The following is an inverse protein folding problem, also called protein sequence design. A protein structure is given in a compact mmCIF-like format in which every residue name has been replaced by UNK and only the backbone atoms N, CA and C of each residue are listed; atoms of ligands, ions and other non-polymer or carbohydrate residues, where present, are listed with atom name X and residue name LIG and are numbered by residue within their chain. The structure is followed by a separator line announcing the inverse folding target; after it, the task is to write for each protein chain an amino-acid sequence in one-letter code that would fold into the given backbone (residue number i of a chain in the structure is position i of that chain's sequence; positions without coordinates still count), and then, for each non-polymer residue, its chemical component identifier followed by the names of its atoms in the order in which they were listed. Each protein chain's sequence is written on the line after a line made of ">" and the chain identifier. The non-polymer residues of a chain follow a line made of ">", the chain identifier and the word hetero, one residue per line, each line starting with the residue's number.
data_IF_136961773370
#
_entry.id   IF_136961773370
#
_cell.length_a   1.000
_cell.length_b   1.000
_cell.length_c   1.000
_cell.angle_alpha   90.00
_cell.angle_beta   90.00
_cell.angle_gamma   90.00
#
_symmetry.space_group_name_H-M   'P 1'
#
loop_
_entity.id
_entity.type
_entity.pdbx_description
1 polymer ?
#
# COMPACT_ATOMS: atom_id res chain seq x y z
N UNK A 1 29.40 -28.79 -1.82
CA UNK A 1 29.00 -27.68 -1.77
C UNK A 1 27.48 -28.48 -0.73
N UNK A 2 27.56 -28.06 0.79
CA UNK A 2 26.41 -28.35 1.75
C UNK A 2 24.80 -27.57 1.51
N UNK A 3 24.12 -28.28 2.14
CA UNK A 3 22.76 -28.00 1.86
C UNK A 3 22.31 -26.66 1.67
N UNK A 4 22.66 -26.09 3.32
CA UNK A 4 22.49 -24.43 3.45
C UNK A 4 23.10 -23.64 2.22
N UNK A 5 24.19 -24.28 1.79
CA UNK A 5 25.08 -23.13 0.76
C UNK A 5 23.84 -23.21 -0.38
N UNK A 6 23.71 -24.15 -0.97
CA UNK A 6 22.62 -24.45 -2.17
C UNK A 6 20.97 -23.38 -1.72
N UNK A 7 20.72 -23.79 -0.50
CA UNK A 7 19.15 -23.21 0.27
C UNK A 7 20.33 -21.90 0.10
N UNK A 8 21.32 -20.99 0.22
CA UNK A 8 21.16 -19.69 0.32
C UNK A 8 21.25 -19.45 -1.04
N UNK A 9 21.92 -19.71 -1.89
CA UNK A 9 21.63 -19.35 -3.58
C UNK A 9 20.40 -19.09 -4.24
N UNK A 10 19.56 -20.07 -3.97
CA UNK A 10 17.85 -20.54 -4.16
C UNK A 10 17.34 -19.70 -3.43
N UNK A 11 17.42 -18.99 -2.33
CA UNK A 11 17.34 -17.83 -1.58
C UNK A 11 17.39 -16.59 -1.72
N UNK A 12 18.52 -16.06 -2.15
CA UNK A 12 18.97 -14.84 -2.49
C UNK A 12 18.22 -14.70 -4.50
N UNK A 13 18.28 -15.61 -5.34
CA UNK A 13 18.18 -15.70 -6.26
C UNK A 13 15.73 -15.24 -6.16
N UNK A 14 15.81 -15.80 -5.35
CA UNK A 14 14.29 -15.90 -5.02
C UNK A 14 13.61 -14.28 -4.73
N UNK A 15 14.53 -13.83 -3.58
CA UNK A 15 14.25 -12.96 -3.27
C UNK A 15 14.74 -11.60 -4.22
N UNK A 16 16.03 -11.97 -4.92
CA UNK A 16 16.02 -10.69 -6.02
C UNK A 16 14.58 -10.75 -6.94
N UNK A 17 14.32 -11.65 -7.25
CA UNK A 17 13.27 -11.41 -8.00
C UNK A 17 11.97 -10.99 -7.33
N UNK A 18 11.72 -11.31 -6.39
CA UNK A 18 10.80 -10.52 -5.44
C UNK A 18 11.09 -9.12 -5.41
N UNK A 19 12.01 -9.22 -4.79
CA UNK A 19 12.78 -7.63 -5.13
C UNK A 19 12.14 -6.67 -6.43
N UNK A 20 12.53 -6.90 -7.60
CA UNK A 20 12.24 -6.91 -9.03
C UNK A 20 10.41 -6.38 -9.13
N UNK A 21 9.87 -7.95 -8.82
CA UNK A 21 8.72 -7.91 -9.24
C UNK A 21 8.28 -6.69 -8.11
N UNK A 22 8.44 -6.57 -7.05
CA UNK A 22 7.88 -5.60 -6.20
C UNK A 22 7.70 -4.35 -6.71
N UNK A 23 9.30 -3.88 -7.23
CA UNK A 23 9.48 -2.15 -7.42
C UNK A 23 8.52 -2.24 -8.80
N UNK A 24 8.94 -3.20 -9.89
CA UNK A 24 7.82 -2.75 -11.13
C UNK A 24 6.44 -2.77 -10.80
N UNK A 25 5.95 -3.45 -9.56
CA UNK A 25 4.36 -3.27 -9.42
C UNK A 25 4.08 -2.08 -8.94
N UNK A 26 4.77 -1.27 -8.08
CA UNK A 26 4.73 0.39 -8.40
C UNK A 26 5.95 0.62 -7.88
N UNK A 27 7.11 1.50 -8.06
CA UNK A 27 8.26 1.93 -7.93
C UNK A 27 7.83 3.69 -7.36
N UNK A 28 7.08 4.38 -7.22
CA UNK A 28 7.18 5.17 -6.43
C UNK A 28 6.27 4.81 -5.12
N UNK A 29 5.36 3.81 -4.43
CA UNK A 29 5.08 4.01 -3.37
C UNK A 29 6.30 3.75 -2.34
N UNK A 30 6.18 4.23 -1.36
CA UNK A 30 7.34 4.30 -0.64
C UNK A 30 7.47 2.66 0.01
N UNK A 31 6.22 1.83 0.81
CA UNK A 31 6.28 0.63 1.02
C UNK A 31 6.94 -0.33 -0.04
N UNK A 32 6.71 -0.10 -1.40
CA UNK A 32 7.08 -0.97 -2.20
C UNK A 32 8.29 -0.90 -2.07
N UNK A 33 8.66 0.38 -2.20
CA UNK A 33 10.38 0.55 -2.20
C UNK A 33 11.08 0.14 -0.84
N UNK A 34 10.63 -0.05 0.27
CA UNK A 34 11.03 -0.71 1.36
C UNK A 34 11.39 -1.79 1.57
N UNK A 35 10.24 -2.58 0.79
CA UNK A 35 9.78 -4.41 1.14
C UNK A 35 11.24 -4.89 -0.25
N UNK A 36 11.02 -4.26 -1.24
CA UNK A 36 12.05 -4.15 -2.29
C UNK A 36 13.65 -4.65 -1.66
N UNK A 37 13.70 -3.08 -0.69
CA UNK A 37 15.12 -2.94 -0.35
C UNK A 37 15.47 -4.03 0.53
N UNK A 38 14.48 -4.23 1.77
CA UNK A 38 14.67 -5.47 2.27
C UNK A 38 15.10 -7.00 1.52
N UNK A 39 13.83 -6.98 0.69
CA UNK A 39 14.19 -8.43 -0.33
C UNK A 39 15.82 -8.26 -1.26
N UNK A 40 16.45 -7.14 -1.37
CA UNK A 40 17.67 -7.25 -1.99
C UNK A 40 18.57 -7.14 -0.42
N UNK A 41 18.16 -6.64 0.82
CA UNK A 41 19.29 -7.14 1.67
C UNK A 41 19.52 -8.30 2.21
N UNK A 42 18.41 -8.93 2.57
CA UNK A 42 18.25 -10.14 2.66
C UNK A 42 18.17 -11.49 1.19
N UNK A 43 18.77 -10.86 0.39
CA UNK A 43 19.75 -11.87 -0.56
C UNK A 43 20.54 -11.36 -0.54
N UNK A 44 21.47 -10.30 -0.23
CA UNK A 44 22.73 -9.61 0.05
C UNK A 44 23.38 -10.60 1.17
N UNK A 45 22.81 -10.56 1.87
CA UNK A 45 23.22 -11.70 3.39
C UNK A 45 23.11 -13.21 2.80
N UNK A 46 21.85 -13.85 2.24
CA UNK A 46 22.12 -15.12 1.86
C UNK A 46 23.32 -15.33 1.29
N UNK A 47 23.18 -14.43 -0.05
CA UNK A 47 24.68 -14.78 -1.49
C UNK A 47 25.98 -14.52 -0.30
N UNK A 48 26.05 -13.36 0.30
CA UNK A 48 27.06 -13.44 0.86
C UNK A 48 27.31 -14.41 1.97
N UNK A 49 26.56 -14.99 2.80
CA UNK A 49 27.20 -16.67 3.47
C UNK A 49 27.33 -17.32 2.76
N UNK A 50 26.19 -17.62 1.33
CA UNK A 50 26.72 -18.51 0.72
C UNK A 50 28.32 -18.79 -0.50
N UNK A 51 28.43 -17.28 -0.48
CA UNK A 51 29.69 -17.09 -1.48
C UNK A 51 30.99 -17.32 -0.24
N UNK A 52 30.92 -16.85 1.19
CA UNK A 52 31.86 -17.32 2.06
C UNK A 52 31.89 -18.54 2.28
N UNK A 53 31.33 -19.53 2.76
CA UNK A 53 31.07 -21.18 2.43
C UNK A 53 32.36 -21.86 1.03
N UNK A 54 32.11 -21.31 -0.33
CA UNK A 54 33.05 -21.53 -1.63
C UNK A 54 34.14 -20.85 -1.28
N UNK A 55 34.84 -19.83 -0.96
CA UNK A 55 35.34 -18.84 -0.95
C UNK A 55 37.00 -19.17 -0.54
N UNK A 56 37.92 -18.91 -0.80
CA UNK A 56 39.00 -19.12 0.14
C UNK A 56 39.50 -18.13 1.18
N UNK A 57 40.06 -18.04 2.57
CA UNK A 57 40.66 -16.94 3.84
C UNK A 57 39.79 -16.01 3.31
N UNK A 58 40.89 -14.94 2.55
CA UNK A 58 40.58 -13.93 2.27
C UNK A 58 39.47 -12.99 1.62
N UNK A 59 39.01 -14.22 0.49
CA UNK A 59 38.06 -14.03 -0.39
C UNK A 59 37.12 -14.11 0.54
N UNK A 60 36.42 -15.06 1.40
CA UNK A 60 35.62 -15.66 2.39
C UNK A 60 35.23 -14.70 3.29
N UNK A 61 36.35 -13.91 3.95
CA UNK A 61 36.42 -13.09 4.76
C UNK A 61 35.34 -11.66 3.89
N UNK A 62 35.80 -11.72 3.09
CA UNK A 62 35.19 -10.25 2.22
C UNK A 62 33.87 -10.19 1.77
N UNK A 63 33.16 -11.59 1.22
CA UNK A 63 32.20 -12.62 1.62
C UNK A 63 31.34 -12.43 3.14
N UNK A 64 31.81 -12.59 4.12
CA UNK A 64 31.42 -12.76 5.55
C UNK A 64 31.09 -11.45 5.58
N UNK A 65 31.98 -10.30 5.18
CA UNK A 65 31.56 -8.75 5.72
C UNK A 65 30.48 -8.32 4.96
N UNK A 66 30.20 -8.67 3.75
CA UNK A 66 29.48 -8.40 2.34
C UNK A 66 27.83 -8.81 3.17
N UNK A 67 27.67 -10.13 3.56
CA UNK A 67 26.92 -10.55 4.13
C UNK A 67 26.20 -9.81 5.20
N UNK A 68 27.25 -9.61 6.48
CA UNK A 68 26.54 -9.05 7.64
C UNK A 68 26.06 -7.11 7.46
N UNK A 69 26.88 -6.44 6.96
CA UNK A 69 26.74 -5.23 6.07
C UNK A 69 25.01 -5.67 5.38
N UNK A 70 24.80 -6.53 4.86
CA UNK A 70 23.41 -6.38 4.71
C UNK A 70 22.46 -7.14 5.51
N UNK A 71 22.87 -7.72 6.35
CA UNK A 71 21.68 -8.33 7.54
C UNK A 71 21.73 -6.89 8.25
N UNK A 72 22.77 -6.17 8.78
CA UNK A 72 22.61 -4.98 9.73
C UNK A 72 21.77 -3.66 8.97
N UNK A 73 21.67 -3.83 7.47
CA UNK A 73 20.98 -2.71 7.06
C UNK A 73 19.63 -3.52 7.28
N UNK A 74 19.31 -4.49 7.00
CA UNK A 74 18.08 -5.13 6.78
C UNK A 74 17.33 -5.11 7.85
N UNK A 75 17.53 -5.09 9.52
CA UNK A 75 16.86 -5.07 10.92
C UNK A 75 16.75 -3.13 11.06
N UNK A 76 17.24 -2.77 10.46
CA UNK A 76 16.88 -0.66 10.71
C UNK A 76 15.84 -0.74 9.81
N UNK A 77 15.73 -1.30 8.57
CA UNK A 77 14.96 -1.12 7.07
C UNK A 77 13.74 -1.99 7.30
N UNK A 78 13.83 -2.95 7.72
CA UNK A 78 12.63 -3.69 8.86
C UNK A 78 12.19 -3.23 9.97
N UNK A 79 12.80 -2.40 10.94
CA UNK A 79 12.27 -1.60 11.85
C UNK A 79 11.43 -0.50 11.02
N UNK A 80 12.40 0.53 10.05
CA UNK A 80 11.43 1.21 9.44
C UNK A 80 10.36 1.27 8.38
N UNK A 81 10.30 0.03 8.14
CA UNK A 81 8.97 -0.43 7.23
C UNK A 81 7.92 -0.45 8.37
N UNK A 82 8.10 -1.05 9.67
CA UNK A 82 6.88 -1.54 10.50
C UNK A 82 6.08 -0.12 10.92
N UNK A 83 6.86 1.45 10.74
CA UNK A 83 6.68 2.31 10.94
C UNK A 83 5.34 2.61 9.51
N UNK A 84 6.06 2.57 8.19
CA UNK A 84 5.20 3.30 7.56
C UNK A 84 4.43 2.47 7.02
N UNK A 85 4.19 0.91 7.16
CA UNK A 85 3.10 -0.04 7.70
C UNK A 85 2.25 -0.08 8.30
N UNK A 86 0.93 0.13 7.66
CA UNK A 86 0.44 0.22 6.79
C UNK A 86 0.27 1.51 5.99
N UNK A 87 0.83 2.15 6.78
CA UNK A 87 0.40 3.71 6.05
C UNK A 87 1.29 4.89 6.53
N UNK A 88 1.46 5.28 4.84
CA UNK A 88 2.90 5.66 4.81
C UNK A 88 3.28 6.82 4.94
N UNK A 89 3.64 6.99 6.45
CA UNK A 89 3.61 8.18 7.21
C UNK A 89 5.33 8.51 7.44
N UNK A 90 5.47 9.60 7.17
CA UNK A 90 7.26 9.74 7.01
C UNK A 90 7.63 10.06 8.65
N UNK A 91 8.39 8.84 9.05
CA UNK A 91 9.17 9.66 10.35
C UNK A 91 10.31 10.92 10.62
N UNK A 92 10.19 11.98 9.19
CA UNK A 92 10.85 12.69 9.50
C UNK A 92 12.70 12.50 9.69
N UNK A 93 13.33 13.96 10.74
CA UNK A 93 14.51 13.72 10.77
C UNK A 93 14.51 12.23 12.16
N UNK A 94 13.86 12.10 12.93
CA UNK A 94 14.13 10.84 13.52
C UNK A 94 14.03 9.59 13.30
N UNK A 95 14.25 9.30 11.83
CA UNK A 95 14.58 8.53 10.74
C UNK A 95 16.13 8.11 11.56
N UNK A 96 17.01 9.21 11.58
CA UNK A 96 18.36 9.31 11.88
C UNK A 96 18.98 8.28 13.00
N UNK A 97 17.87 8.61 13.80
CA UNK A 97 18.30 7.74 15.66
C UNK A 97 17.91 6.14 15.27
N UNK A 98 17.32 5.99 14.15
CA UNK A 98 16.63 4.39 13.68
C UNK A 98 18.18 3.71 13.40
N UNK A 99 18.15 4.50 12.22
CA UNK A 99 19.61 4.06 11.77
C UNK A 99 20.87 4.07 12.69
N UNK A 100 21.32 4.69 13.53
CA UNK A 100 22.68 5.23 14.27
C UNK A 100 22.98 3.97 14.70
N UNK A 101 22.51 2.80 15.49
CA UNK A 101 23.13 1.57 15.76
C UNK A 101 23.91 0.39 14.72
N UNK A 102 23.15 0.94 13.44
CA UNK A 102 23.61 -0.06 12.36
C UNK A 102 24.88 0.88 11.89
N UNK A 103 24.73 1.96 11.80
CA UNK A 103 25.74 2.89 11.72
C UNK A 103 27.25 2.66 12.54
N UNK A 104 26.92 2.48 13.54
CA UNK A 104 27.99 1.78 14.63
C UNK A 104 28.57 0.76 14.03
N UNK A 105 27.43 -0.69 13.73
CA UNK A 105 28.00 -1.82 13.70
C UNK A 105 28.51 -1.69 11.90
N UNK A 106 28.21 -1.22 11.09
CA UNK A 106 28.84 -0.84 9.59
C UNK A 106 30.48 -0.32 9.93
N UNK A 107 30.60 0.18 10.64
CA UNK A 107 31.67 1.67 11.18
C UNK A 107 32.78 0.14 11.75
N UNK A 108 32.00 -0.67 12.44
CA UNK A 108 32.84 -1.45 13.46
C UNK A 108 33.35 -2.96 12.28
N UNK A 109 32.39 -2.98 10.91
CA UNK A 109 32.62 -3.83 9.84
C UNK A 109 33.94 -3.68 9.42
N UNK A 110 34.33 -2.79 9.32
CA UNK A 110 35.57 -2.81 8.66
C UNK A 110 37.06 -2.30 9.25
N UNK A 111 37.28 -2.69 10.60
CA UNK A 111 37.71 -2.37 11.44
C UNK A 111 38.84 -3.43 11.04
N UNK A 112 39.90 -3.64 11.30
CA UNK A 112 41.37 -4.66 10.82
C UNK A 112 41.26 -5.67 12.30
N UNK A 113 40.47 -4.96 13.26
CA UNK A 113 40.53 -6.14 14.36
C UNK A 113 39.65 -7.34 14.60
N UNK A 114 38.85 -7.38 13.30
CA UNK A 114 38.28 -8.72 12.40
C UNK A 114 39.14 -9.28 11.65
N UNK A 115 39.78 -10.53 12.31
CA UNK A 115 40.61 -11.18 11.08
C UNK A 115 40.43 -13.03 11.20
N UNK A 116 39.67 -13.14 11.73
CA UNK A 116 39.20 -14.59 12.59
C UNK A 116 37.60 -15.11 11.93
N UNK A 117 37.47 -16.16 11.87
CA UNK A 117 36.63 -16.70 11.30
C UNK A 117 34.91 -16.27 11.86
N UNK A 118 34.28 -15.12 12.63
CA UNK A 118 33.62 -15.06 13.32
C UNK A 118 33.46 -13.45 13.04
N UNK A 119 33.39 -12.69 12.16
CA UNK A 119 32.58 -11.52 11.93
C UNK A 119 32.04 -10.84 12.74
N UNK A 120 32.40 -10.24 13.75
CA UNK A 120 31.62 -9.33 14.75
C UNK A 120 30.53 -10.10 15.86
N UNK A 121 31.11 -11.76 15.62
CA UNK A 121 30.80 -12.76 16.93
C UNK A 121 31.84 -12.75 17.64
N UNK A 122 32.65 -11.93 17.68
CA UNK A 122 34.09 -12.07 18.64
C UNK A 122 34.07 -11.09 19.96
N UNK A 123 34.51 -11.22 20.77
CA UNK A 123 34.73 -10.53 22.07
C UNK A 123 35.52 -9.30 21.77
N UNK A 124 35.17 -7.80 22.02
CA UNK A 124 33.85 -7.78 22.97
C UNK A 124 32.63 -7.01 22.25
N UNK A 125 32.42 -7.21 20.61
CA UNK A 125 30.98 -6.63 20.05
C UNK A 125 30.26 -8.14 19.68
N UNK A 126 30.67 -9.52 20.35
CA UNK A 126 29.75 -10.61 20.35
C UNK A 126 28.12 -10.57 20.75
N UNK A 127 27.99 -9.82 22.19
CA UNK A 127 26.88 -9.43 23.35
C UNK A 127 26.42 -8.25 22.60
N UNK A 128 27.05 -7.13 22.16
CA UNK A 128 26.48 -5.96 21.70
C UNK A 128 25.73 -6.32 20.27
N UNK A 129 26.76 -6.90 19.32
CA UNK A 129 25.82 -6.93 18.21
C UNK A 129 24.44 -8.17 18.22
N UNK A 130 24.76 -9.19 19.09
CA UNK A 130 23.42 -10.36 19.28
C UNK A 130 22.61 -9.55 19.96
N UNK A 131 22.47 -8.32 20.60
CA UNK A 131 21.55 -7.75 21.32
C UNK A 131 20.82 -6.35 20.51
N UNK A 132 21.87 -5.89 19.63
CA UNK A 132 21.30 -4.94 18.73
C UNK A 132 20.03 -5.56 17.61
N UNK A 133 20.71 -7.23 17.41
CA UNK A 133 19.41 -7.87 16.37
C UNK A 133 18.42 -8.37 17.11
N UNK A 134 18.49 -8.73 18.49
CA UNK A 134 17.06 -9.36 19.22
C UNK A 134 16.41 -7.84 19.59
N UNK A 135 17.01 -6.96 19.71
CA UNK A 135 16.01 -5.52 20.45
C UNK A 135 15.32 -5.36 19.19
N UNK A 136 16.19 -5.31 17.77
CA UNK A 136 15.43 -4.17 16.60
C UNK A 136 14.37 -5.50 16.28
N UNK A 137 14.74 -6.85 16.11
CA UNK A 137 13.69 -7.90 15.85
C UNK A 137 12.22 -7.72 16.47
N UNK A 138 12.42 -7.56 18.20
CA UNK A 138 11.42 -7.45 19.27
C UNK A 138 10.81 -6.08 18.70
N UNK A 139 11.23 -5.03 18.42
CA UNK A 139 10.77 -3.89 18.44
C UNK A 139 9.64 -3.88 17.01
N UNK A 140 10.57 -4.68 16.37
CA UNK A 140 9.45 -4.76 14.85
C UNK A 140 8.17 -5.36 15.16
N UNK A 141 8.19 -6.09 16.27
CA UNK A 141 7.33 -7.28 16.42
C UNK A 141 5.98 -6.47 17.36
N UNK A 142 6.75 -5.98 18.01
CA UNK A 142 5.93 -5.28 19.06
C UNK A 142 5.25 -3.75 18.21
N UNK A 143 6.15 -3.14 17.38
CA UNK A 143 5.48 -2.19 16.56
C UNK A 143 4.31 -2.46 15.39
N UNK A 144 4.11 -3.96 14.86
CA UNK A 144 3.38 -4.79 14.07
C UNK A 144 2.04 -4.67 15.29
N UNK A 145 2.31 -5.10 16.43
CA UNK A 145 1.60 -5.89 17.52
C UNK A 145 0.70 -4.83 17.30
N UNK A 146 1.16 -3.67 17.86
CA UNK A 146 0.60 -2.25 18.25
C UNK A 146 -0.27 -1.89 16.65
N UNK A 147 0.32 -1.72 16.00
CA UNK A 147 -0.24 -1.21 14.44
C UNK A 147 -1.78 -2.34 14.37
N UNK A 148 -1.57 -3.29 14.55
CA UNK A 148 -2.84 -4.37 14.46
C UNK A 148 -3.97 -4.53 15.64
N UNK A 149 -3.71 -3.85 16.94
CA UNK A 149 -4.62 -3.73 17.72
C UNK A 149 -5.17 -2.27 17.33
N UNK A 150 -4.44 -1.89 17.09
CA UNK A 150 -4.88 0.44 16.45
C UNK A 150 -5.53 0.04 15.17
N UNK A 151 -5.22 -0.76 14.43
CA UNK A 151 -6.13 -0.53 13.22
C UNK A 151 -7.32 -1.06 13.20
N UNK A 152 -8.23 -0.04 12.42
CA UNK A 152 -9.88 0.01 12.79
C UNK A 152 -10.51 -0.49 11.42
N UNK A 153 -9.49 -0.85 10.33
CA UNK A 153 -10.56 -1.84 9.21
C UNK A 153 -9.93 -2.82 9.27
N UNK A 154 -10.77 -3.78 8.86
CA UNK A 154 -10.49 -5.42 8.62
C UNK A 154 -9.35 -5.57 7.74
N UNK A 155 -9.59 -5.26 6.93
CA UNK A 155 -8.05 -5.07 5.66
C UNK A 155 -6.83 -5.12 6.05
N UNK A 156 -6.42 -4.30 6.94
CA UNK A 156 -5.48 -3.45 7.51
C UNK A 156 -4.86 -4.74 8.52
N UNK A 157 -5.66 -4.98 9.47
CA UNK A 157 -5.36 -5.65 10.36
C UNK A 157 -5.37 -7.50 9.81
N UNK A 158 -5.88 -7.91 8.58
CA UNK A 158 -5.22 -9.05 7.61
C UNK A 158 -4.57 -8.57 7.34
N UNK A 159 -3.92 -8.03 6.52
CA UNK A 159 -2.84 -7.82 6.16
C UNK A 159 -1.39 -7.66 7.12
N UNK A 160 -2.08 -7.00 8.24
CA UNK A 160 -0.72 -6.71 9.75
C UNK A 160 -0.84 -8.24 10.48
N UNK A 161 -1.40 -8.87 9.70
CA UNK A 161 -2.12 -10.22 10.64
C UNK A 161 -0.85 -11.34 9.76
N UNK A 162 -0.58 -11.24 8.73
CA UNK A 162 0.24 -11.99 8.09
C UNK A 162 1.51 -11.90 8.09
N UNK A 163 1.65 -10.58 7.82
CA UNK A 163 3.19 -10.18 7.89
C UNK A 163 3.59 -10.31 9.94
N UNK A 164 2.90 -10.28 10.71
CA UNK A 164 3.25 -10.79 11.62
C UNK A 164 3.38 -12.36 12.22
N UNK A 165 2.37 -13.13 11.55
CA UNK A 165 2.66 -14.43 11.54
C UNK A 165 3.85 -15.06 10.59
N UNK A 166 4.51 -14.36 9.58
CA UNK A 166 5.83 -14.26 9.02
C UNK A 166 6.72 -14.03 9.65
N UNK A 167 6.83 -12.56 10.16
CA UNK A 167 7.81 -12.48 10.84
C UNK A 167 7.97 -13.45 12.57
N UNK A 168 6.86 -13.79 13.07
CA UNK A 168 6.79 -14.40 14.02
C UNK A 168 7.66 -15.96 14.20
N UNK A 169 7.21 -16.48 12.96
CA UNK A 169 7.98 -18.00 12.59
C UNK A 169 9.22 -17.78 12.50
N UNK A 170 9.75 -16.49 11.76
CA UNK A 170 11.35 -16.02 11.01
C UNK A 170 11.83 -15.88 12.31
N UNK A 171 11.53 -14.70 13.15
CA UNK A 171 11.87 -14.40 14.65
C UNK A 171 12.11 -15.26 15.39
N UNK A 172 11.59 -16.70 15.24
CA UNK A 172 11.33 -17.95 16.20
C UNK A 172 12.86 -19.12 16.30
N UNK A 173 12.61 -18.56 14.44
CA UNK A 173 13.90 -19.65 13.90
C UNK A 173 15.59 -18.67 13.77
N UNK A 174 15.28 -17.51 13.88
CA UNK A 174 16.59 -16.65 14.04
C UNK A 174 16.68 -16.41 15.37
N UNK A 175 15.76 -16.38 16.28
CA UNK A 175 16.26 -16.27 18.03
C UNK A 175 16.66 -17.35 18.08
N UNK A 176 16.72 -18.68 17.67
CA UNK A 176 17.37 -19.79 18.31
C UNK A 176 19.03 -19.47 17.81
N UNK A 177 19.22 -18.92 16.68
CA UNK A 177 20.47 -18.88 15.94
C UNK A 177 21.49 -18.01 16.90
N UNK A 178 20.47 -17.09 17.13
CA UNK A 178 20.82 -15.61 17.88
C UNK A 178 21.22 -16.15 19.23
N UNK A 179 20.47 -16.66 19.70
CA UNK A 179 20.95 -17.03 21.35
C UNK A 179 21.35 -18.33 21.33
N UNK A 180 21.96 -19.32 20.54
CA UNK A 180 23.20 -19.69 20.62
C UNK A 180 24.81 -19.17 20.06
N UNK A 181 24.45 -18.11 19.27
CA UNK A 181 25.38 -17.41 19.15
C UNK A 181 26.07 -16.98 20.75
N UNK A 182 25.19 -16.41 21.07
CA UNK A 182 25.14 -15.50 22.75
C UNK A 182 26.14 -16.60 23.54
N UNK A 183 25.89 -17.84 23.79
CA UNK A 183 26.39 -19.06 24.75
C UNK A 183 28.21 -19.78 24.16
N UNK A 184 27.54 -19.54 23.03
CA UNK A 184 28.60 -21.08 22.28
C UNK A 184 29.52 -20.09 21.43
N UNK A 185 30.55 -20.52 20.98
CA UNK A 185 31.39 -19.88 20.37
C UNK A 185 31.86 -20.79 19.14
N UNK A 186 30.98 -20.29 18.03
CA UNK A 186 30.65 -20.88 16.91
C UNK A 186 29.74 -20.42 15.66
N UNK A 187 29.87 -20.36 14.76
CA UNK A 187 29.04 -19.89 13.74
C UNK A 187 27.66 -20.59 13.19
N UNK A 188 27.08 -20.58 14.56
CA UNK A 188 25.64 -21.16 14.57
C UNK A 188 24.52 -21.20 13.79
N UNK A 189 25.05 -19.89 13.02
CA UNK A 189 24.08 -18.29 12.06
C UNK A 189 23.53 -19.72 11.47
N UNK A 190 24.07 -20.47 10.65
CA UNK A 190 23.79 -21.53 9.41
C UNK A 190 21.61 -21.94 9.12
N UNK A 191 21.31 -22.27 10.10
CA UNK A 191 19.62 -22.16 9.95
C UNK A 191 19.06 -21.35 9.81
N UNK A 192 19.75 -19.98 10.29
CA UNK A 192 18.88 -18.62 9.46
C UNK A 192 18.97 -18.17 8.20
N UNK A 193 19.54 -19.12 7.29
CA UNK A 193 19.55 -19.17 5.59
C UNK A 193 17.82 -19.25 5.30
N UNK A 194 17.11 -19.96 6.30
CA UNK A 194 15.76 -20.77 5.91
C UNK A 194 15.13 -19.46 6.49
N UNK A 195 15.37 -18.84 7.50
CA UNK A 195 14.34 -17.59 8.25
C UNK A 195 13.85 -16.57 7.25
N UNK A 196 14.71 -16.23 6.91
CA UNK A 196 14.41 -14.67 5.70
C UNK A 196 13.68 -15.54 4.83
N UNK A 197 13.64 -15.86 4.22
CA UNK A 197 12.90 -16.90 2.69
C UNK A 197 11.89 -16.94 3.15
N UNK A 198 11.48 -17.90 4.38
CA UNK A 198 9.97 -18.36 5.03
C UNK A 198 9.20 -17.24 4.88
N UNK A 199 10.10 -15.97 5.71
CA UNK A 199 9.45 -14.88 6.15
C UNK A 199 8.56 -14.18 5.16
N UNK A 200 9.49 -14.47 3.89
CA UNK A 200 9.34 -13.42 2.62
C UNK A 200 8.23 -14.33 1.78
N UNK A 201 8.29 -15.90 2.02
CA UNK A 201 7.12 -16.70 1.54
C UNK A 201 5.80 -16.44 1.87
N UNK A 202 5.70 -16.12 3.46
CA UNK A 202 4.89 -15.36 4.27
C UNK A 202 4.10 -14.00 3.49
N UNK A 203 5.05 -13.36 3.27
CA UNK A 203 4.60 -11.94 2.57
C UNK A 203 4.49 -11.60 1.28
N UNK A 204 4.85 -12.79 0.80
CA UNK A 204 4.77 -13.33 -1.02
C UNK A 204 3.20 -13.63 -0.67
N UNK A 205 2.78 -14.79 -0.06
CA UNK A 205 1.58 -15.23 -0.08
C UNK A 205 0.70 -14.64 0.46
N UNK A 206 1.01 -13.73 1.27
CA UNK A 206 0.38 -12.46 1.32
C UNK A 206 0.07 -11.31 0.47
N UNK A 207 1.17 -11.01 -0.18
CA UNK A 207 1.14 -10.30 -1.11
C UNK A 207 0.08 -10.84 -2.55
N UNK A 208 0.12 -12.06 -2.69
CA UNK A 208 -0.70 -12.66 -3.55
C UNK A 208 -2.07 -13.10 -3.60
N UNK A 209 -2.53 -13.32 -2.20
CA UNK A 209 -3.46 -13.91 -2.08
C UNK A 209 -4.56 -12.55 -1.08
N UNK A 210 -3.91 -11.38 -0.57
CA UNK A 210 -4.47 -10.18 0.14
C UNK A 210 -4.10 -9.17 -0.37
N UNK A 211 -3.55 -9.03 -1.54
CA UNK A 211 -2.65 -7.58 -2.28
C UNK A 211 -2.33 -6.67 -1.68
N UNK A 212 -1.65 -7.34 -0.52
CA UNK A 212 -0.11 -6.74 0.03
C UNK A 212 0.87 -6.11 -1.22
N UNK A 213 0.91 -5.02 -1.11
CA UNK A 213 1.71 -3.92 -2.11
C UNK A 213 1.42 -4.05 -2.89
N UNK A 214 -0.03 -4.54 -3.81
CA UNK A 214 -0.79 -3.79 -5.00
C UNK A 214 -1.87 -3.44 -3.87
N UNK A 215 -1.75 -2.37 -3.02
CA UNK A 215 -2.89 -1.61 -2.94
C UNK A 215 -2.94 -0.22 -3.63
N UNK A 216 -3.68 -0.35 -4.44
CA UNK A 216 -4.20 0.82 -5.36
C UNK A 216 -4.40 1.71 -3.71
N UNK A 217 -3.76 2.40 -3.40
CA UNK A 217 -3.07 2.83 -1.95
C UNK A 217 -4.33 2.96 -1.42
N UNK A 218 -5.05 2.39 -0.22
CA UNK A 218 -6.46 1.71 0.11
C UNK A 218 -6.74 3.43 -0.84
N UNK A 219 -7.13 2.72 -1.73
CA UNK A 219 -7.37 3.90 -2.42
C UNK A 219 -8.73 4.87 -2.26
N UNK A 220 -8.54 6.25 -1.57
CA UNK A 220 -8.76 7.47 -1.03
C UNK A 220 -10.57 7.12 -1.38
N UNK A 221 -10.84 6.80 -2.74
CA UNK A 221 -11.89 5.94 -2.26
C UNK A 221 -12.47 5.01 -1.38
N UNK A 222 -11.98 4.11 -0.70
CA UNK A 222 -12.59 2.99 -0.06
C UNK A 222 -12.68 4.36 1.88
N UNK A 223 -11.94 4.85 1.79
CA UNK A 223 -11.91 6.02 3.12
C UNK A 223 -12.18 6.96 2.42
N UNK A 224 -13.99 6.86 2.58
CA UNK A 224 -14.31 8.37 2.80
C UNK A 224 -14.24 9.45 3.16
N UNK A 225 -13.83 10.03 3.18
CA UNK A 225 -13.02 11.69 3.63
C UNK A 225 -14.06 12.87 3.19
N UNK A 226 -14.15 13.97 4.20
CA UNK A 226 -14.72 15.16 3.49
C UNK A 226 -13.35 16.05 2.94
N UNK A 227 -13.11 16.77 1.82
CA UNK A 227 -12.15 17.44 1.09
C UNK A 227 -12.05 18.39 2.89
N UNK A 228 -12.81 19.10 3.47
CA UNK A 228 -12.51 20.05 4.27
C UNK A 228 -13.98 20.51 5.52
N UNK A 229 -13.18 20.93 6.39
CA UNK A 229 -14.73 21.34 7.19
C UNK A 229 -14.66 22.98 7.15
N UNK A 230 -14.72 22.99 6.46
CA UNK A 230 -15.22 24.51 6.38
C UNK A 230 -17.11 25.00 6.97
N UNK A 231 -16.20 25.94 8.46
CA UNK A 231 -18.22 26.76 8.84
C UNK A 231 -18.64 27.26 8.21
N UNK A 232 -18.18 27.83 6.90
CA UNK A 232 -19.49 28.84 6.06
C UNK A 232 -20.56 28.19 5.88
N UNK A 233 -21.20 29.39 5.43
CA UNK A 233 -23.12 28.87 5.16
C UNK A 233 -23.33 28.15 3.43
N UNK A 234 -23.67 27.22 3.44
CA UNK A 234 -23.45 26.55 2.12
C UNK A 234 -24.63 27.44 0.70
N UNK A 235 -23.98 28.04 -0.24
CA UNK A 235 -24.53 28.45 -0.98
C UNK A 235 -25.74 27.63 -1.92
N UNK A 236 -25.59 26.41 -1.96
CA UNK A 236 -26.51 25.34 -2.60
C UNK A 236 -26.58 24.37 -1.46
N UNK A 237 -28.15 24.38 -1.18
CA UNK A 237 -28.48 23.44 -0.34
C UNK A 237 -29.16 22.65 -1.00
N UNK A 238 -28.99 21.37 -0.83
CA UNK A 238 -29.51 19.83 -1.44
C UNK A 238 -30.09 19.16 -0.55
N UNK A 239 -31.35 18.39 -0.39
CA UNK A 239 -31.94 17.79 0.37
C UNK A 239 -31.16 16.54 0.66
N UNK A 240 -31.26 15.75 1.38
CA UNK A 240 -30.39 14.75 2.04
C UNK A 240 -30.79 13.70 1.16
N UNK A 241 -30.12 12.36 0.52
CA UNK A 241 -30.62 11.34 -0.25
C UNK A 241 -31.08 11.57 -1.82
N UNK A 242 -31.46 13.05 -1.85
CA UNK A 242 -31.38 13.65 -3.63
C UNK A 242 -31.02 13.91 -4.32
N UNK A 243 -31.52 13.66 -5.68
CA UNK A 243 -30.87 13.03 -6.60
C UNK A 243 -30.91 14.69 -7.71
N UNK A 244 -29.65 15.28 -8.43
CA UNK A 244 -29.74 16.40 -9.03
C UNK A 244 -29.37 15.75 -10.57
N UNK A 245 -29.98 16.40 -11.78
CA UNK A 245 -29.41 16.46 -12.76
C UNK A 245 -28.99 18.53 -13.49
N UNK A 246 -28.18 17.98 -13.66
CA UNK A 246 -27.18 19.31 -14.11
C UNK A 246 -26.88 19.24 -15.68
N UNK A 247 -27.56 20.31 -16.50
CA UNK A 247 -27.74 20.26 -18.08
C UNK A 247 -27.22 21.58 -18.07
N UNK A 248 -25.47 21.77 -18.51
CA UNK A 248 -24.83 22.12 -19.48
C UNK A 248 -24.15 22.07 -20.28
N UNK A 249 -23.80 22.62 -21.80
CA UNK A 249 -22.58 22.55 -22.64
C UNK A 249 -21.38 22.66 -21.83
N UNK A 250 -20.40 23.37 -20.87
CA UNK A 250 -19.73 23.53 -20.11
C UNK A 250 -19.58 23.02 -19.03
N UNK A 251 -18.53 22.41 -18.27
CA UNK A 251 -18.51 21.69 -17.21
C UNK A 251 -18.25 23.04 -15.94
N UNK A 252 -19.04 23.82 -15.64
CA UNK A 252 -18.48 24.99 -14.64
C UNK A 252 -19.50 24.40 -13.32
N UNK A 253 -20.81 24.47 -13.84
CA UNK A 253 -21.92 24.46 -11.96
C UNK A 253 -21.39 23.11 -11.63
N UNK A 254 -21.50 21.84 -12.55
CA UNK A 254 -21.88 20.60 -11.75
C UNK A 254 -20.42 20.56 -10.69
N UNK A 255 -18.87 20.71 -11.04
CA UNK A 255 -17.75 20.72 -10.10
C UNK A 255 -17.89 21.61 -9.35
N UNK A 256 -18.30 22.58 -9.10
CA UNK A 256 -18.56 23.68 -8.20
C UNK A 256 -19.73 23.20 -7.21
N UNK A 257 -20.73 23.31 -7.25
CA UNK A 257 -21.56 22.35 -6.29
C UNK A 257 -21.06 21.09 -5.52
N UNK A 258 -20.24 20.57 -6.13
CA UNK A 258 -19.49 18.81 -5.72
C UNK A 258 -18.62 19.74 -4.69
N UNK A 259 -17.40 20.64 -5.49
CA UNK A 259 -16.66 21.15 -4.72
C UNK A 259 -16.73 21.41 -2.91
N UNK A 260 -17.90 22.63 -3.33
CA UNK A 260 -18.73 23.07 -1.94
C UNK A 260 -19.36 22.33 -1.22
N UNK A 261 -19.31 21.20 -1.62
CA UNK A 261 -20.43 19.82 -0.79
C UNK A 261 -19.11 19.38 0.31
N UNK A 262 -18.24 18.80 -1.05
CA UNK A 262 -16.96 18.19 -0.03
C UNK A 262 -15.71 18.60 0.91
N UNK A 263 -16.23 20.23 0.71
CA UNK A 263 -15.46 21.17 1.82
C UNK A 263 -16.35 21.49 3.17
N UNK A 264 -17.80 21.20 2.96
CA UNK A 264 -18.12 21.61 4.07
C UNK A 264 -18.54 19.95 4.45
N UNK A 265 -17.72 19.52 5.04
CA UNK A 265 -17.90 18.04 5.97
C UNK A 265 -18.47 16.81 4.94
N UNK A 266 -18.85 16.86 3.67
CA UNK A 266 -19.30 15.58 3.10
C UNK A 266 -17.82 14.73 2.72
N UNK A 267 -18.17 13.75 2.56
CA UNK A 267 -16.92 12.84 1.86
C UNK A 267 -17.69 12.97 0.38
N UNK A 268 -16.64 12.63 -0.81
CA UNK A 268 -17.11 13.06 -2.12
C UNK A 268 -16.41 11.73 -2.74
N UNK A 269 -17.36 11.20 -3.82
CA UNK A 269 -16.87 10.21 -4.97
C UNK A 269 -17.41 11.03 -6.09
N UNK A 270 -16.53 11.18 -7.40
CA UNK A 270 -16.52 11.60 -8.43
C UNK A 270 -16.07 10.32 -9.54
N UNK A 271 -17.59 9.89 -10.32
CA UNK A 271 -17.40 8.78 -10.96
C UNK A 271 -17.07 9.83 -12.51
N UNK A 272 -15.91 9.67 -13.37
CA UNK A 272 -15.38 10.49 -14.44
C UNK A 272 -14.58 9.83 -15.82
N UNK A 273 -14.40 9.88 -16.77
CA UNK A 273 -13.20 9.63 -17.97
C UNK A 273 -12.07 10.53 -17.89
N UNK A 274 -11.93 11.52 -17.03
CA UNK A 274 -11.25 12.24 -17.21
C UNK A 274 -9.98 12.17 -15.88
N UNK A 275 -9.03 12.18 -16.47
CA UNK A 275 -7.54 11.49 -15.65
C UNK A 275 -7.61 12.35 -14.44
N UNK A 276 -7.61 11.23 -13.13
CA UNK A 276 -7.84 11.89 -12.03
C UNK A 276 -6.63 13.09 -11.55
N UNK A 277 -5.54 12.86 -12.14
CA UNK A 277 -4.30 14.06 -11.96
C UNK A 277 -4.96 15.31 -12.16
N UNK A 278 -5.33 15.53 -13.45
CA UNK A 278 -5.77 16.84 -13.70
C UNK A 278 -7.24 17.60 -13.19
N UNK A 279 -8.30 16.38 -12.51
CA UNK A 279 -9.17 16.80 -11.67
C UNK A 279 -8.44 17.56 -10.67
N UNK A 280 -7.91 16.96 -9.64
CA UNK A 280 -6.93 17.05 -8.41
C UNK A 280 -6.51 18.52 -8.87
N UNK A 281 -5.92 18.60 -10.05
CA UNK A 281 -4.99 19.91 -9.71
C UNK A 281 -5.55 20.87 -10.44
N UNK A 282 -6.87 20.57 -10.85
CA UNK A 282 -7.93 21.80 -11.47
C UNK A 282 -9.09 22.51 -10.35
N UNK A 283 -8.70 21.24 -9.26
CA UNK A 283 -9.91 21.51 -8.25
C UNK A 283 -9.80 21.50 -6.53
N UNK A 284 -8.43 20.92 -6.65
CA UNK A 284 -7.92 21.21 -5.36
C UNK A 284 -8.22 20.33 -4.51
N UNK A 285 -8.65 18.96 -4.85
CA UNK A 285 -9.11 17.52 -4.44
C UNK A 285 -8.45 16.58 -3.75
N UNK A 286 -7.84 17.16 -3.00
CA UNK A 286 -6.43 15.97 -2.11
C UNK A 286 -6.98 14.76 -1.44
N UNK A 287 -8.33 14.96 -0.91
CA UNK A 287 -8.99 13.38 -0.36
C UNK A 287 -10.01 13.04 -1.01
N UNK A 288 -10.62 13.53 -1.99
CA UNK A 288 -11.60 13.31 -2.74
C UNK A 288 -11.67 11.77 -3.60
N UNK A 289 -12.87 10.91 -3.04
CA UNK A 289 -12.50 9.54 -3.94
C UNK A 289 -12.63 9.61 -5.89
N UNK A 290 -12.15 9.21 -6.46
CA UNK A 290 -12.29 9.13 -7.85
C UNK A 290 -12.41 7.94 -8.09
N UNK A 291 -13.73 7.63 -9.08
CA UNK A 291 -13.69 6.34 -9.86
C UNK A 291 -13.27 6.69 -11.72
N UNK A 292 -12.04 5.85 -11.71
CA UNK A 292 -11.83 7.05 -13.23
C UNK A 292 -11.93 5.38 -14.33
N UNK A 293 -12.81 6.02 -14.92
CA UNK A 293 -13.30 4.93 -15.80
C UNK A 293 -12.73 5.27 -17.48
N UNK A 294 -11.95 3.97 -17.54
CA UNK A 294 -10.78 4.23 -18.34
C UNK A 294 -10.39 2.27 -18.11
N UNK A 295 -9.60 2.11 -19.30
CA UNK A 295 -9.22 0.73 -19.73
C UNK A 295 -7.61 0.48 -18.95
N UNK A 296 -7.08 1.58 -18.94
CA UNK A 296 -5.75 1.91 -18.06
C UNK A 296 -5.94 1.70 -16.90
N UNK A 297 -4.74 1.00 -16.29
CA UNK A 297 -4.86 1.34 -14.86
C UNK A 297 -3.50 2.34 -14.63
N UNK A 298 -4.21 3.41 -13.59
CA UNK A 298 -3.67 4.09 -13.03
C UNK A 298 -3.29 3.91 -11.67
N UNK A 299 -1.96 4.09 -11.36
CA UNK A 299 -1.78 4.23 -9.96
C UNK A 299 -2.06 5.06 -9.03
N UNK A 300 -2.86 5.10 -7.71
CA UNK A 300 -3.39 5.50 -6.75
C UNK A 300 -4.88 5.87 -7.14
N UNK A 301 -5.57 5.06 -8.05
CA UNK A 301 -6.92 5.81 -8.23
C UNK A 301 -7.59 3.95 -8.76
N UNK A 302 -9.18 4.23 -8.25
CA UNK A 302 -9.75 3.23 -8.66
C UNK A 302 -10.36 3.44 -10.13
N UNK A 303 -9.86 2.10 -10.94
CA UNK A 303 -9.99 1.90 -12.50
C UNK A 303 -11.22 1.34 -12.38
N UNK A 304 -11.89 1.60 -13.33
CA UNK A 304 -13.39 0.46 -13.89
C UNK A 304 -13.09 0.74 -15.58
N UNK A 305 -12.99 -0.19 -16.66
CA UNK A 305 -12.84 0.21 -18.10
C UNK A 305 -14.63 0.56 -17.95
N UNK A 306 -14.87 2.06 -19.15
CA UNK A 306 -16.05 1.85 -19.04
C UNK A 306 -17.26 0.75 -19.84
N UNK A 307 -16.71 0.02 -20.12
CA UNK A 307 -17.78 -0.98 -21.18
C UNK A 307 -17.79 -1.75 -20.05
N UNK A 308 -17.25 -1.86 -18.49
CA UNK A 308 -17.56 -2.92 -17.35
C UNK A 308 -18.96 -2.07 -16.51
N UNK A 309 -19.85 -1.94 -16.75
CA UNK A 309 -20.80 -0.83 -15.73
C UNK A 309 -21.25 -1.65 -14.53
N UNK A 310 -20.84 -3.22 -14.39
CA UNK A 310 -21.20 -3.91 -13.43
C UNK A 310 -19.78 -3.93 -12.60
N UNK A 311 -18.99 -4.03 -13.09
CA UNK A 311 -17.61 -3.63 -11.89
C UNK A 311 -17.79 -2.21 -11.89
N UNK A 312 -18.02 -1.51 -12.31
CA UNK A 312 -18.36 0.27 -11.69
C UNK A 312 -19.77 -0.08 -10.59
N UNK A 313 -20.90 -0.16 -10.60
CA UNK A 313 -21.29 -0.65 -9.64
C UNK A 313 -21.12 -1.41 -8.30
N UNK A 314 -20.37 -2.38 -8.30
CA UNK A 314 -19.80 -3.14 -7.35
C UNK A 314 -18.56 -2.44 -6.62
N UNK A 315 -17.53 -1.93 -7.28
CA UNK A 315 -16.64 -0.35 -6.81
C UNK A 315 -17.55 0.38 -5.85
N UNK A 316 -18.74 1.21 -6.36
CA UNK A 316 -19.49 2.05 -6.30
C UNK A 316 -19.91 1.63 -4.67
N UNK A 317 -20.67 0.08 -4.85
CA UNK A 317 -21.22 -0.10 -3.79
C UNK A 317 -20.59 -0.38 -2.35
N UNK A 318 -18.87 -0.84 -2.68
CA UNK A 318 -18.00 -1.00 -1.61
C UNK A 318 -17.83 0.34 -0.99
N UNK A 319 -17.50 1.50 -1.94
CA UNK A 319 -17.82 2.88 -1.36
C UNK A 319 -18.72 2.98 -0.18
N UNK A 320 -19.72 2.79 -0.22
CA UNK A 320 -20.82 3.04 0.59
C UNK A 320 -20.95 1.96 2.03
N UNK A 321 -20.33 0.69 1.31
CA UNK A 321 -20.25 -0.57 2.59
C UNK A 321 -19.02 0.56 3.63
N UNK A 322 -18.03 1.62 3.59
CA UNK A 322 -17.61 1.84 4.40
C UNK A 322 -18.54 2.73 5.54
N UNK A 323 -19.89 2.77 5.16
CA UNK A 323 -20.83 4.08 5.74
C UNK A 323 -20.83 5.32 5.69
N UNK A 324 -20.09 6.62 4.48
CA UNK A 324 -20.08 7.70 4.59
C UNK A 324 -21.65 8.20 5.31
N UNK A 325 -21.19 9.17 6.22
CA UNK A 325 -22.18 10.03 5.99
C UNK A 325 -23.04 11.15 5.44
N UNK A 326 -23.78 11.33 4.87
CA UNK A 326 -24.49 12.71 3.69
C UNK A 326 -23.80 12.63 2.83
N UNK A 327 -22.65 11.66 2.25
CA UNK A 327 -21.84 12.19 1.14
C UNK A 327 -22.65 12.24 0.23
N UNK A 328 -21.97 12.87 -0.93
CA UNK A 328 -21.77 13.57 -2.19
C UNK A 328 -21.39 12.48 -3.41
N UNK A 329 -21.94 11.60 -4.87
CA UNK A 329 -21.61 11.43 -5.27
C UNK A 329 -21.64 12.18 -6.81
N UNK A 330 -20.87 12.66 -8.01
CA UNK A 330 -20.80 13.46 -8.93
C UNK A 330 -20.64 12.38 -10.15
N UNK A 331 -21.21 12.00 -10.94
CA UNK A 331 -21.03 11.17 -12.15
C UNK A 331 -21.03 12.64 -13.63
N UNK A 332 -19.59 12.92 -14.30
CA UNK A 332 -20.12 13.58 -14.97
C UNK A 332 -19.61 13.37 -16.57
N UNK A 333 -19.92 11.60 -16.84
CA UNK A 333 -19.47 11.03 -18.08
C UNK A 333 -20.34 10.28 -18.27
N UNK A 334 -21.54 10.97 -17.92
CA UNK A 334 -22.72 9.48 -18.59
C UNK A 334 -22.73 9.56 -20.21
N UNK A 335 -22.71 10.50 -20.61
CA UNK A 335 -22.27 10.33 -22.44
C UNK A 335 -21.69 9.10 -22.41
N UNK A 336 -20.43 9.39 -22.19
CA UNK A 336 -19.41 8.36 -22.10
C UNK A 336 -19.96 6.90 -22.08
N UNK A 337 -20.47 6.62 -21.25
CA UNK A 337 -21.06 5.52 -20.49
C UNK A 337 -22.14 4.72 -21.30
N UNK A 338 -23.05 5.81 -22.06
CA UNK A 338 -24.01 5.44 -23.21
C UNK A 338 -23.01 5.19 -24.47
N UNK A 339 -22.26 5.99 -24.53
CA UNK A 339 -21.37 5.54 -26.06
C UNK A 339 -20.59 4.07 -26.27
N UNK A 340 -20.35 3.54 -24.51
CA UNK A 340 -19.56 2.34 -24.30
C UNK A 340 -20.36 1.49 -24.28
N UNK A 341 -21.10 1.29 -23.74
CA UNK A 341 -22.62 0.23 -23.47
C UNK A 341 -23.82 0.36 -23.88
N UNK A 342 -24.41 1.44 -24.50
CA UNK A 342 -25.62 1.37 -25.57
C UNK A 342 -26.31 2.61 -24.05
N UNK A 343 -27.78 3.14 -24.65
CA UNK A 343 -28.42 3.32 -23.70
C UNK A 343 -29.27 3.10 -22.74
N UNK A 344 -29.48 1.90 -23.20
CA UNK A 344 -30.85 1.49 -22.13
C UNK A 344 -29.66 0.49 -20.59
N UNK A 345 -28.27 0.14 -21.21
CA UNK A 345 -27.62 -0.17 -19.89
C UNK A 345 -27.18 0.97 -19.35
N UNK A 346 -26.85 2.29 -19.62
CA UNK A 346 -26.17 3.61 -18.99
C UNK A 346 -27.50 4.10 -18.26
N UNK A 347 -28.71 4.03 -18.54
CA UNK A 347 -29.88 4.13 -17.96
C UNK A 347 -29.94 3.28 -16.92
N UNK A 348 -30.10 1.96 -16.69
CA UNK A 348 -29.95 1.19 -15.67
C UNK A 348 -28.76 1.40 -14.86
N UNK A 349 -27.83 1.71 -14.97
CA UNK A 349 -26.42 1.77 -14.10
C UNK A 349 -26.95 3.13 -13.04
N UNK A 350 -27.79 4.29 -14.20
CA UNK A 350 -27.91 5.76 -13.54
C UNK A 350 -29.42 5.07 -12.39
N UNK A 351 -30.13 4.12 -12.70
CA UNK A 351 -31.17 3.86 -11.77
C UNK A 351 -30.69 3.40 -10.70
N UNK A 352 -29.72 2.52 -10.69
CA UNK A 352 -28.81 1.83 -9.72
C UNK A 352 -28.01 3.09 -9.06
N UNK A 353 -27.61 4.05 -9.38
CA UNK A 353 -27.21 5.18 -8.64
C UNK A 353 -27.62 5.97 -8.26
N UNK A 354 -29.01 6.04 -8.44
CA UNK A 354 -30.27 6.55 -8.05
C UNK A 354 -30.28 5.96 -6.35
N UNK A 355 -30.57 4.79 -6.96
CA UNK A 355 -31.56 3.95 -5.63
C UNK A 355 -30.02 3.59 -4.47
N UNK A 356 -28.77 3.14 -5.12
CA UNK A 356 -27.43 3.50 -3.89
C UNK A 356 -27.54 4.75 -2.87
N UNK A 357 -27.49 5.56 -3.48
CA UNK A 357 -27.39 7.09 -3.22
C UNK A 357 -28.88 7.38 -2.37
N UNK A 358 -29.70 7.07 -2.83
CA UNK A 358 -30.80 7.39 -1.65
C UNK A 358 -31.25 6.47 -0.23
N UNK A 359 -30.83 5.22 -0.54
CA UNK A 359 -30.52 4.09 0.22
C UNK A 359 -29.33 4.46 1.46
N UNK A 360 -28.39 5.29 1.17
CA UNK A 360 -27.24 5.63 2.15
C UNK A 360 -27.30 7.20 2.29
N UNK A 361 -28.38 8.15 2.01
CA UNK A 361 -28.44 9.25 2.81
C UNK A 361 -28.01 10.28 1.84
N UNK A 362 -27.26 10.03 0.82
CA UNK A 362 -26.30 10.72 -0.34
C UNK A 362 -26.78 11.19 -0.99
N UNK A 363 -26.08 11.99 -1.33
CA UNK A 363 -26.41 13.22 -3.12
C UNK A 363 -26.33 12.58 -3.96
N UNK A 364 -26.90 12.27 -4.98
CA UNK A 364 -26.47 12.32 -6.37
C UNK A 364 -26.36 13.22 -6.97
N UNK A 365 -25.18 13.78 -7.87
CA UNK A 365 -25.08 14.86 -9.21
C UNK A 365 -24.89 14.69 -10.25
N UNK A 366 -25.47 14.94 -11.28
CA UNK A 366 -25.80 13.79 -12.58
C UNK A 366 -25.47 14.90 -13.41
N UNK A 367 -24.43 15.31 -14.46
CA UNK A 367 -23.93 15.97 -15.31
C UNK A 367 -24.01 15.82 -16.69
N UNK A 368 -24.87 16.40 -17.88
CA UNK A 368 -24.65 16.06 -19.11
C UNK A 368 -24.78 17.42 -19.77
N UNK A 369 -24.47 17.45 -20.78
CA UNK A 369 -24.57 18.31 -22.16
C UNK A 369 -26.16 17.65 -22.70
N UNK A 370 -26.86 18.73 -22.89
CA UNK A 370 -28.15 18.80 -23.54
C UNK A 370 -28.20 18.39 -24.82
N UNK A 371 -27.30 18.93 -25.75
CA UNK A 371 -26.96 18.39 -27.56
C UNK A 371 -26.68 17.25 -28.02
N UNK A 372 -25.54 16.63 -26.71
CA UNK A 372 -25.29 15.07 -26.99
C UNK A 372 -26.47 13.81 -26.96
N UNK A 373 -27.74 14.18 -26.75
CA UNK A 373 -29.06 13.19 -26.28
C UNK A 373 -30.56 13.77 -27.00
N UNK A 374 -30.98 12.67 -27.98
CA UNK A 374 -32.12 13.15 -28.52
C UNK A 374 -33.36 13.42 -27.03
N UNK A 375 -34.07 14.47 -27.70
CA UNK A 375 -35.35 14.99 -27.07
C UNK A 375 -35.69 13.66 -26.37
N UNK A 376 -36.32 12.23 -26.56
CA UNK A 376 -36.73 11.28 -25.99
C UNK A 376 -35.99 10.94 -25.18
N UNK A 377 -34.58 10.81 -25.00
CA UNK A 377 -33.03 10.06 -24.39
C UNK A 377 -33.79 10.92 -23.02
N UNK A 378 -33.66 12.38 -23.44
CA UNK A 378 -33.62 13.47 -21.95
C UNK A 378 -34.64 13.38 -21.15
N UNK A 379 -35.75 13.13 -21.36
CA UNK A 379 -36.83 13.53 -21.08
C UNK A 379 -36.95 11.91 -20.25
N UNK A 380 -36.44 11.09 -20.73
CA UNK A 380 -35.88 9.33 -20.13
C UNK A 380 -35.00 9.72 -18.52
N UNK A 381 -33.82 10.10 -19.05
CA UNK A 381 -33.03 10.87 -17.97
C UNK A 381 -33.97 11.80 -17.03
N UNK A 382 -34.20 12.02 -17.16
CA UNK A 382 -34.93 13.54 -16.48
C UNK A 382 -35.83 12.75 -15.42
N UNK A 383 -37.12 11.87 -16.06
CA UNK A 383 -37.55 11.08 -15.29
C UNK A 383 -37.00 10.53 -14.10
N UNK A 384 -35.96 9.51 -14.35
CA UNK A 384 -34.89 8.81 -13.76
C UNK A 384 -34.49 9.50 -12.42
N UNK A 385 -34.06 10.73 -12.33
CA UNK A 385 -33.36 11.37 -11.54
C UNK A 385 -35.00 12.07 -10.45
N UNK A 386 -35.67 12.63 -11.38
CA UNK A 386 -37.25 13.26 -10.50
C UNK A 386 -37.98 12.54 -9.66
N UNK A 387 -37.51 10.90 -10.06
CA UNK A 387 -38.81 10.22 -9.50
C UNK A 387 -38.22 10.01 -7.82
N UNK A 388 -36.68 10.52 -7.36
CA UNK A 388 -36.41 10.54 -6.24
C UNK A 388 -36.21 11.45 -5.19
#
# INVERSE_FOLDING_TARGET
>A
MDAYTIAGFVSSALLILLGIYILKADPRHTVNRMVALLAFLGAAWCLGKSMEDLSLENIAFLWGKFAEAGLILLLSVFVHLTYVFPRAKPLGPRVALLYAPAAVFMGLLFVELFTGGEILLVSPTRIPYSMYQLIFACFAMFNLARSYTKSRYAEERVQLKFVLIGMVVSFSIAAGTIGLNIFFVGNMGRPAVFAIPVSFGFIVYAITKYRLFILPPITRFFVPAPEARLKMKLKYKLKEGGSYLIKEKKPERGPKIFKERVAHDAPGLWVTTLNPNKIREKYGLARTSLLYLTSERVSGEATVPPNRLDKAIGVISSYFFARPRRSVVFVDCFKELVVANGFEEAMDFLKKMVDLCSRNNSNLIVQIDPSKFTKEQLVAIEKVIMLS
#
